data_IF_446237078539
#
_entry.id   IF_446237078539
#
_cell.length_a   1.000
_cell.length_b   1.000
_cell.length_c   1.000
_cell.angle_alpha   90.00
_cell.angle_beta   90.00
_cell.angle_gamma   90.00
#
_symmetry.space_group_name_H-M   'P 1'
#
loop_
_entity.id
_entity.type
_entity.pdbx_description
1 polymer ?
#
# COMPACT_ATOMS: atom_id res chain seq x y z
N UNK A 1 4.08 34.80 -14.20
CA UNK A 1 5.29 34.39 -15.28
C UNK A 1 5.71 33.74 -15.61
N UNK A 2 6.02 33.02 -17.22
CA UNK A 2 6.49 31.85 -17.53
C UNK A 2 7.43 30.95 -17.13
N UNK A 3 7.46 29.76 -16.18
CA UNK A 3 8.56 28.97 -15.18
C UNK A 3 8.55 27.85 -16.02
N UNK A 4 9.66 27.69 -16.23
CA UNK A 4 10.51 25.71 -16.26
C UNK A 4 10.98 25.23 -15.76
N UNK A 5 10.46 24.01 -15.34
CA UNK A 5 11.01 22.94 -14.14
C UNK A 5 12.00 22.00 -15.49
N UNK A 6 13.29 21.45 -15.06
CA UNK A 6 14.01 20.76 -15.65
C UNK A 6 14.52 19.50 -14.62
N UNK A 7 14.13 18.34 -15.21
CA UNK A 7 14.66 17.07 -14.53
C UNK A 7 15.54 16.31 -15.26
N UNK A 8 16.91 16.39 -15.36
CA UNK A 8 17.27 15.68 -16.01
C UNK A 8 18.34 14.66 -15.75
N UNK A 9 18.27 13.72 -16.59
CA UNK A 9 19.24 12.20 -15.89
C UNK A 9 19.85 11.59 -17.09
N UNK A 10 20.64 10.61 -17.10
CA UNK A 10 21.87 10.84 -18.41
C UNK A 10 21.02 10.66 -19.39
N UNK A 11 19.86 9.19 -19.49
CA UNK A 11 18.73 9.10 -20.40
C UNK A 11 17.54 9.75 -20.70
N UNK A 12 17.04 10.34 -19.32
CA UNK A 12 15.61 10.80 -19.59
C UNK A 12 15.84 12.10 -19.43
N UNK A 13 15.12 12.97 -19.87
CA UNK A 13 15.04 14.38 -19.48
C UNK A 13 13.28 15.18 -19.75
N UNK A 14 12.64 15.46 -18.18
CA UNK A 14 11.16 15.30 -18.12
C UNK A 14 11.56 17.08 -18.10
N UNK A 15 10.44 17.73 -18.84
CA UNK A 15 10.52 19.13 -19.13
C UNK A 15 9.39 19.50 -18.50
N UNK A 16 9.06 20.35 -17.53
CA UNK A 16 7.73 21.02 -17.19
C UNK A 16 7.64 22.87 -17.17
N UNK A 17 6.62 23.38 -18.23
CA UNK A 17 6.68 24.41 -18.42
C UNK A 17 5.40 24.88 -17.88
N UNK A 18 5.06 26.06 -17.34
CA UNK A 18 3.79 26.73 -16.26
C UNK A 18 3.90 27.82 -16.52
N UNK A 19 3.09 28.26 -15.39
CA UNK A 19 2.98 29.51 -15.01
C UNK A 19 2.54 29.54 -13.24
N UNK A 20 3.10 30.54 -12.75
CA UNK A 20 2.73 30.94 -11.28
C UNK A 20 1.30 31.74 -10.97
N UNK A 21 0.13 30.86 -10.24
CA UNK A 21 -0.77 31.70 -9.98
C UNK A 21 -0.52 32.81 -8.93
N UNK A 22 0.19 33.74 -9.22
CA UNK A 22 0.33 35.06 -8.67
C UNK A 22 -0.55 35.61 -7.94
N UNK A 23 -1.47 35.22 -7.25
CA UNK A 23 -2.56 35.61 -6.45
C UNK A 23 -2.64 35.63 -5.11
N UNK A 24 -1.96 34.69 -4.38
CA UNK A 24 -1.65 34.38 -3.12
C UNK A 24 -0.52 35.15 -2.37
N UNK A 25 -0.22 35.94 -1.43
CA UNK A 25 0.77 36.28 -1.01
C UNK A 25 2.44 36.04 -0.70
N UNK A 26 2.74 36.52 -1.66
CA UNK A 26 4.75 36.64 -1.31
C UNK A 26 5.05 35.85 -0.38
N UNK A 27 5.29 34.86 -0.30
CA UNK A 27 6.18 34.09 0.74
C UNK A 27 7.74 34.46 -0.31
N UNK A 28 7.64 35.69 -0.32
CA UNK A 28 9.71 35.70 -0.88
C UNK A 28 10.37 35.24 0.22
N UNK A 29 10.00 34.36 0.90
CA UNK A 29 11.30 33.89 2.04
C UNK A 29 11.96 32.72 1.40
N UNK A 30 11.80 31.94 -0.02
CA UNK A 30 11.93 30.85 -0.40
C UNK A 30 12.25 30.96 -1.77
N UNK A 31 12.94 31.76 -2.12
CA UNK A 31 13.56 32.05 -3.24
C UNK A 31 13.31 31.52 -4.69
N UNK A 32 12.12 30.76 -4.82
CA UNK A 32 11.97 30.13 -6.45
C UNK A 32 10.68 30.05 -5.95
N UNK A 33 9.82 30.49 -7.42
CA UNK A 33 8.62 30.98 -7.52
C UNK A 33 7.80 29.24 -7.95
N UNK A 34 6.83 29.39 -7.32
CA UNK A 34 5.53 27.72 -7.46
C UNK A 34 5.19 28.13 -9.03
N UNK A 35 5.14 26.61 -9.85
CA UNK A 35 4.77 26.18 -10.83
C UNK A 35 3.18 25.57 -10.71
N UNK A 36 2.10 26.47 -10.55
CA UNK A 36 0.75 25.56 -10.29
C UNK A 36 -0.09 25.45 -11.58
N UNK A 37 0.35 26.05 -12.37
CA UNK A 37 -0.69 25.76 -14.03
C UNK A 37 0.38 25.06 -14.99
N UNK A 38 0.15 24.20 -15.31
CA UNK A 38 1.19 23.43 -15.93
C UNK A 38 0.73 23.78 -17.84
N UNK A 39 1.26 24.55 -18.78
CA UNK A 39 0.93 24.52 -19.77
C UNK A 39 1.67 23.56 -21.04
N UNK A 40 2.87 22.82 -20.96
CA UNK A 40 3.67 21.92 -21.38
C UNK A 40 4.03 20.92 -20.62
N UNK A 41 4.11 19.79 -20.87
CA UNK A 41 4.81 19.03 -20.27
C UNK A 41 5.11 17.85 -21.66
N UNK A 42 7.35 17.74 -21.31
CA UNK A 42 7.78 16.97 -22.87
C UNK A 42 8.78 15.90 -21.38
N UNK A 43 8.54 14.75 -22.48
CA UNK A 43 9.55 13.66 -21.82
C UNK A 43 10.50 13.32 -22.86
N UNK A 44 11.89 13.51 -23.07
CA UNK A 44 12.93 13.00 -23.51
C UNK A 44 14.09 12.18 -23.51
N UNK A 45 14.46 11.00 -24.20
CA UNK A 45 15.10 10.23 -24.18
C UNK A 45 16.29 10.40 -25.11
N UNK A 46 17.48 9.80 -24.36
CA UNK A 46 18.52 9.88 -25.58
C UNK A 46 18.31 8.54 -26.61
N UNK A 47 18.79 9.15 -27.81
CA UNK A 47 19.18 7.82 -28.58
C UNK A 47 17.76 7.80 -29.63
N UNK A 48 16.31 8.11 -28.99
CA UNK A 48 15.15 8.07 -29.08
C UNK A 48 14.99 9.83 -29.79
N UNK A 49 14.72 10.09 -30.90
CA UNK A 49 13.83 11.46 -31.48
C UNK A 49 12.66 12.07 -31.46
N UNK A 50 11.85 11.05 -31.05
CA UNK A 50 10.54 11.45 -30.81
C UNK A 50 10.24 11.46 -29.42
N UNK A 51 9.51 12.89 -28.78
CA UNK A 51 9.58 13.18 -27.56
C UNK A 51 8.14 12.67 -27.03
N UNK A 52 7.65 12.65 -25.66
CA UNK A 52 6.76 12.53 -25.33
C UNK A 52 6.05 14.38 -25.15
N UNK A 53 5.01 14.20 -25.31
CA UNK A 53 4.73 15.95 -25.35
C UNK A 53 3.24 15.94 -24.91
N UNK A 54 2.68 16.82 -23.25
CA UNK A 54 1.32 16.59 -23.39
C UNK A 54 0.69 17.65 -22.68
N UNK A 55 -0.48 17.89 -22.04
CA UNK A 55 -0.62 18.45 -20.61
C UNK A 55 -0.50 18.23 -18.95
N UNK A 56 -1.47 18.36 -18.25
CA UNK A 56 -1.52 17.88 -16.92
C UNK A 56 -1.93 16.40 -16.97
N UNK A 57 -2.85 16.27 -17.58
CA UNK A 57 -3.40 14.52 -17.84
C UNK A 57 -1.97 13.56 -18.25
N UNK A 58 -1.12 14.18 -19.36
CA UNK A 58 -0.09 13.57 -19.96
C UNK A 58 0.54 12.68 -18.48
N UNK A 59 1.31 14.16 -17.32
CA UNK A 59 1.80 14.21 -16.51
C UNK A 59 1.46 13.02 -15.35
N UNK A 60 0.27 13.23 -15.40
CA UNK A 60 -0.69 11.79 -14.29
C UNK A 60 -0.57 10.76 -14.68
N UNK A 61 -0.80 10.54 -15.71
CA UNK A 61 -1.23 9.33 -16.63
C UNK A 61 0.38 8.78 -16.70
N UNK A 62 1.36 9.29 -17.36
CA UNK A 62 3.12 8.85 -17.34
C UNK A 62 2.92 8.58 -16.12
N UNK A 63 2.93 9.38 -14.90
CA UNK A 63 3.34 8.76 -13.64
C UNK A 63 2.58 7.83 -12.91
N UNK A 64 1.40 7.47 -13.06
CA UNK A 64 1.01 6.16 -12.75
C UNK A 64 0.99 5.25 -14.02
N UNK A 65 1.26 5.00 -15.16
CA UNK A 65 1.96 4.03 -15.36
C UNK A 65 3.47 3.41 -15.56
N UNK A 66 4.31 4.53 -15.22
CA UNK A 66 5.42 3.89 -15.22
C UNK A 66 5.95 3.33 -13.79
N UNK A 67 4.91 4.25 -12.42
CA UNK A 67 4.80 3.66 -11.15
C UNK A 67 4.50 2.37 -11.05
N UNK A 68 3.21 2.02 -11.65
CA UNK A 68 2.65 1.03 -11.63
C UNK A 68 3.60 -0.43 -12.10
N UNK A 69 3.79 0.22 -13.73
CA UNK A 69 4.86 -0.77 -14.07
C UNK A 69 6.08 -0.77 -13.31
N UNK A 70 7.49 0.42 -12.76
CA UNK A 70 8.24 -0.39 -12.01
C UNK A 70 7.62 -1.08 -10.84
N UNK A 71 6.68 -1.25 -10.72
CA UNK A 71 6.27 -1.66 -9.18
C UNK A 71 6.29 -3.29 -9.79
N UNK A 72 5.24 -3.76 -10.86
CA UNK A 72 5.68 -4.81 -11.67
C UNK A 72 6.75 -5.51 -11.85
N UNK A 73 7.52 -4.78 -12.24
CA UNK A 73 9.33 -5.21 -12.71
C UNK A 73 9.72 -5.40 -11.85
N UNK A 74 9.72 -4.59 -10.88
CA UNK A 74 10.59 -4.92 -9.65
C UNK A 74 10.48 -5.76 -8.37
N UNK A 75 9.36 -6.31 -8.17
CA UNK A 75 8.14 -6.99 -6.94
C UNK A 75 7.82 -8.52 -7.75
N UNK A 76 8.11 -8.48 -9.35
CA UNK A 76 7.78 -9.56 -9.87
C UNK A 76 6.55 -10.13 -9.62
N UNK A 77 5.49 -9.42 -9.33
CA UNK A 77 4.38 -9.20 -8.77
C UNK A 77 3.49 -8.84 -9.79
N UNK A 78 2.96 -9.42 -10.74
CA UNK A 78 1.93 -8.59 -11.60
C UNK A 78 1.23 -7.62 -11.22
N UNK A 79 1.22 -6.56 -12.04
CA UNK A 79 0.04 -5.48 -11.42
C UNK A 79 -1.27 -5.43 -12.52
N UNK A 80 -2.59 -5.71 -12.07
CA UNK A 80 -3.35 -5.42 -12.74
C UNK A 80 -3.46 -3.83 -13.28
N UNK A 81 -3.13 -3.68 -14.59
CA UNK A 81 -3.29 -2.90 -15.20
C UNK A 81 -5.23 -2.02 -14.69
N UNK A 82 -5.16 -1.09 -14.67
CA UNK A 82 -6.56 -0.72 -14.62
C UNK A 82 -6.94 -0.22 -15.91
N UNK A 83 -8.17 -0.53 -16.18
CA UNK A 83 -9.13 -0.72 -17.58
C UNK A 83 -8.26 0.62 -17.96
N UNK A 84 -8.61 0.76 -19.45
CA UNK A 84 -8.37 2.22 -20.41
C UNK A 84 -9.22 3.48 -20.39
N UNK A 85 -8.42 4.15 -19.65
CA UNK A 85 -9.48 5.69 -19.20
C UNK A 85 -9.71 6.04 -20.72
N UNK A 86 -10.97 6.71 -20.69
CA UNK A 86 -11.82 8.01 -22.15
C UNK A 86 -10.55 8.35 -22.08
N UNK A 87 -9.38 8.81 -21.96
CA UNK A 87 -8.96 10.12 -21.62
C UNK A 87 -7.59 9.45 -22.38
N UNK A 88 -6.46 10.51 -22.65
CA UNK A 88 -4.87 9.67 -22.87
C UNK A 88 -4.55 8.99 -22.28
N UNK A 89 -4.15 7.97 -22.91
CA UNK A 89 -3.24 6.39 -22.30
C UNK A 89 -1.97 6.39 -22.76
N UNK A 90 -1.61 6.23 -21.50
CA UNK A 90 -0.07 5.77 -21.62
C UNK A 90 -0.10 4.37 -20.66
N UNK A 91 0.72 2.96 -21.64
CA UNK A 91 0.63 1.85 -21.23
C UNK A 91 2.26 1.64 -21.37
N UNK A 92 2.99 0.89 -20.33
CA UNK A 92 4.27 0.12 -20.58
C UNK A 92 3.84 -1.19 -20.40
N UNK A 93 5.31 -1.86 -21.15
CA UNK A 93 4.52 -3.42 -21.38
C UNK A 93 6.68 -3.94 -21.86
N UNK A 94 6.62 -4.66 -20.67
CA UNK A 94 8.15 -5.31 -21.18
C UNK A 94 7.85 -6.25 -22.56
N UNK A 95 8.80 -6.09 -23.61
CA UNK A 95 9.13 -6.94 -24.89
C UNK A 95 9.54 -8.01 -24.89
N UNK A 96 8.51 -9.03 -25.22
CA UNK A 96 9.38 -10.68 -25.02
C UNK A 96 10.63 -10.76 -25.05
N UNK A 97 11.13 -11.79 -24.85
CA UNK A 97 12.51 -12.04 -25.31
C UNK A 97 13.39 -11.35 -24.95
N UNK A 98 13.32 -9.90 -24.63
CA UNK A 98 14.54 -8.82 -24.62
C UNK A 98 14.56 -7.89 -23.62
N UNK A 99 15.46 -7.35 -23.30
CA UNK A 99 15.08 -6.46 -22.26
C UNK A 99 14.91 -5.05 -22.47
N UNK A 100 14.34 -4.99 -23.17
CA UNK A 100 13.16 -3.63 -24.01
C UNK A 100 12.00 -3.57 -23.42
N UNK A 101 11.47 -2.14 -23.07
CA UNK A 101 10.20 -2.05 -22.83
C UNK A 101 9.19 -1.02 -23.32
N UNK A 102 7.96 -0.98 -24.31
CA UNK A 102 7.55 -0.44 -24.97
C UNK A 102 6.71 0.30 -24.26
N UNK A 103 6.64 1.90 -24.65
CA UNK A 103 6.25 2.66 -23.84
C UNK A 103 5.19 3.11 -25.03
N UNK A 104 3.93 2.91 -24.77
CA UNK A 104 2.80 3.51 -25.70
C UNK A 104 2.18 4.58 -25.30
N UNK A 105 2.06 5.57 -26.07
CA UNK A 105 1.28 6.55 -25.30
C UNK A 105 0.33 7.04 -26.73
N UNK A 106 -0.88 7.33 -26.40
CA UNK A 106 -1.87 7.52 -27.56
C UNK A 106 -3.15 8.55 -26.64
N UNK A 107 -2.28 10.14 -27.34
CA UNK A 107 -3.13 11.32 -27.44
C UNK A 107 -4.78 11.02 -27.33
N UNK A 108 -5.75 11.50 -26.74
CA UNK A 108 -7.17 11.31 -26.91
C UNK A 108 -7.45 9.84 -27.52
N UNK A 109 -7.89 8.70 -27.56
CA UNK A 109 -8.13 7.37 -28.45
C UNK A 109 -9.36 7.92 -28.75
N UNK A 110 -10.26 9.01 -28.51
CA UNK A 110 -11.30 9.54 -29.47
C UNK A 110 -10.75 10.01 -31.11
N UNK A 111 -9.22 9.95 -30.96
CA UNK A 111 -8.73 10.74 -32.28
C UNK A 111 -7.96 9.52 -33.16
N UNK A 112 -8.42 9.47 -34.63
CA UNK A 112 -7.82 9.02 -35.50
C UNK A 112 -6.35 8.63 -35.95
N UNK A 113 -5.60 9.88 -34.48
CA UNK A 113 -4.17 9.73 -34.74
C UNK A 113 -3.18 8.46 -33.97
N UNK A 114 -2.37 7.81 -34.70
CA UNK A 114 -1.84 6.82 -34.69
C UNK A 114 -0.97 6.90 -33.37
N UNK A 115 -0.51 5.96 -32.45
CA UNK A 115 0.22 5.93 -31.01
C UNK A 115 1.51 6.11 -31.10
N UNK A 116 2.08 6.90 -30.21
CA UNK A 116 3.49 7.12 -30.17
C UNK A 116 4.15 5.92 -29.55
N UNK A 117 4.82 5.09 -29.89
CA UNK A 117 5.44 4.16 -29.76
C UNK A 117 7.06 4.02 -29.43
N UNK A 118 7.46 4.41 -28.46
CA UNK A 118 9.01 4.06 -28.21
C UNK A 118 9.56 3.03 -27.07
N UNK A 119 10.77 2.35 -27.93
CA UNK A 119 11.65 1.22 -26.93
C UNK A 119 12.51 2.17 -26.10
N UNK A 120 12.24 1.50 -24.77
CA UNK A 120 13.14 1.89 -23.40
C UNK A 120 14.31 0.87 -23.55
N UNK A 121 15.19 1.00 -23.27
CA UNK A 121 16.61 0.49 -22.56
C UNK A 121 15.90 0.53 -20.85
N UNK A 122 16.66 -0.62 -20.60
CA UNK A 122 16.40 -0.74 -19.23
C UNK A 122 17.14 0.40 -17.90
N UNK A 123 17.64 0.90 -18.76
CA UNK A 123 18.96 2.08 -18.33
C UNK A 123 17.93 3.31 -18.01
N UNK A 124 17.34 3.55 -19.44
CA UNK A 124 16.26 5.02 -19.54
C UNK A 124 14.65 4.58 -19.01
N UNK A 125 14.16 3.41 -18.31
CA UNK A 125 13.22 3.35 -17.96
C UNK A 125 13.45 3.40 -16.54
N UNK A 126 14.59 3.58 -15.92
CA UNK A 126 15.15 3.49 -14.84
C UNK A 126 15.04 5.10 -14.37
N UNK A 127 16.02 6.12 -15.61
CA UNK A 127 15.78 7.44 -15.70
C UNK A 127 14.69 7.57 -15.48
N UNK A 128 13.58 7.30 -16.03
CA UNK A 128 12.13 7.84 -15.88
C UNK A 128 12.01 8.03 -14.84
N UNK A 129 11.73 6.53 -14.22
CA UNK A 129 10.82 6.61 -13.02
C UNK A 129 12.04 7.27 -11.43
N UNK A 130 12.84 7.47 -11.72
CA UNK A 130 13.75 8.53 -10.99
C UNK A 130 13.49 10.20 -11.65
N UNK A 131 13.65 10.53 -13.14
CA UNK A 131 12.89 11.87 -13.01
C UNK A 131 11.27 12.12 -12.87
N UNK A 132 10.58 10.91 -12.01
CA UNK A 132 9.36 11.16 -12.14
C UNK A 132 9.14 11.30 -10.64
N UNK A 133 10.16 10.69 -9.53
CA UNK A 133 10.12 10.91 -8.19
C UNK A 133 10.71 11.99 -8.18
N UNK A 134 11.90 12.37 -8.89
CA UNK A 134 12.49 14.20 -8.65
C UNK A 134 11.05 14.70 -8.34
N UNK A 135 10.42 15.03 -9.77
CA UNK A 135 9.28 15.62 -9.97
C UNK A 135 8.06 15.29 -8.50
N UNK A 136 7.73 14.46 -8.44
CA UNK A 136 6.88 14.41 -7.44
C UNK A 136 7.62 14.68 -5.99
N UNK A 137 9.06 14.68 -5.74
CA UNK A 137 9.81 15.85 -4.86
C UNK A 137 9.85 16.72 -4.73
N UNK A 138 9.58 17.58 -5.68
CA UNK A 138 9.84 19.20 -5.87
C UNK A 138 8.62 19.87 -5.69
N UNK A 139 8.30 20.28 -4.17
CA UNK A 139 7.47 21.02 -3.48
C UNK A 139 6.98 22.03 -4.34
N UNK A 140 7.51 22.96 -4.93
CA UNK A 140 7.28 23.77 -6.06
C UNK A 140 6.93 23.88 -7.08
N UNK A 141 7.01 22.36 -7.39
CA UNK A 141 6.29 22.32 -9.14
C UNK A 141 4.89 21.36 -9.03
N UNK A 142 4.18 21.93 -8.96
CA UNK A 142 1.97 21.04 -9.35
C UNK A 142 2.30 20.85 -7.88
N UNK A 143 2.42 21.44 -6.58
CA UNK A 143 1.91 21.10 -5.50
C UNK A 143 0.48 20.62 -5.22
N UNK A 144 -0.47 20.94 -6.25
CA UNK A 144 -1.73 20.28 -6.05
C UNK A 144 -1.62 18.79 -6.72
N UNK A 145 -0.66 18.41 -7.49
CA UNK A 145 -0.61 16.96 -8.00
C UNK A 145 -0.02 16.10 -7.10
N UNK A 146 -0.93 15.16 -6.90
CA UNK A 146 -0.16 13.65 -5.95
C UNK A 146 -0.55 12.39 -6.62
N UNK A 147 0.74 11.60 -6.32
CA UNK A 147 0.42 10.48 -7.28
C UNK A 147 0.36 9.78 -6.11
N UNK A 148 -1.28 8.96 -6.13
CA UNK A 148 -1.62 7.87 -4.93
C UNK A 148 -1.48 6.53 -5.79
N UNK A 149 -0.12 6.04 -4.91
CA UNK A 149 0.22 4.49 -5.09
C UNK A 149 -0.53 3.84 -4.39
N UNK A 150 -1.02 2.84 -4.75
CA UNK A 150 -1.82 2.04 -4.05
C UNK A 150 -0.64 0.63 -3.67
N UNK A 151 -0.63 0.12 -2.34
CA UNK A 151 0.11 -1.30 -1.88
C UNK A 151 -0.09 -2.19 -3.07
N UNK A 152 0.10 -3.20 -3.63
CA UNK A 152 -0.08 -4.27 -3.94
C UNK A 152 -1.05 -5.16 -3.12
N UNK A 153 -2.17 -5.61 -3.39
CA UNK A 153 -2.57 -6.66 -2.33
C UNK A 153 -2.09 -7.58 -2.27
N UNK A 154 -1.77 -8.45 -1.12
CA UNK A 154 -1.07 -9.95 -1.15
C UNK A 154 -1.54 -10.81 -1.77
N UNK A 155 -2.82 -11.11 -2.40
CA UNK A 155 -3.27 -12.03 -3.60
C UNK A 155 -2.46 -12.14 -4.53
N UNK A 156 -2.12 -11.22 -5.42
CA UNK A 156 -1.42 -11.24 -6.17
C UNK A 156 0.02 -11.62 -6.22
N UNK A 157 0.56 -11.99 -5.09
CA UNK A 157 1.95 -12.42 -4.69
C UNK A 157 2.36 -13.96 -4.53
N UNK A 158 2.88 -13.86 -5.35
CA UNK A 158 3.10 -15.29 -5.94
C UNK A 158 4.06 -15.96 -4.62
N UNK A 159 2.98 -17.04 -4.40
CA UNK A 159 3.87 -18.07 -3.24
C UNK A 159 5.43 -17.83 -3.22
N UNK A 160 5.88 -17.68 -2.07
CA UNK A 160 7.49 -17.64 -1.73
C UNK A 160 7.60 -19.15 -1.59
N UNK A 161 6.52 -19.53 -1.00
CA UNK A 161 7.01 -21.73 -0.98
C UNK A 161 5.85 -22.47 -1.55
N UNK A 162 6.13 -23.32 -1.79
CA UNK A 162 5.42 -24.64 -2.47
C UNK A 162 4.57 -24.79 -1.54
N UNK A 163 3.08 -25.39 -1.61
CA UNK A 163 1.78 -25.62 -0.84
C UNK A 163 2.11 -26.53 0.20
N UNK A 164 3.44 -27.56 -0.12
CA UNK A 164 3.79 -28.38 0.97
C UNK A 164 4.28 -28.17 2.09
N UNK A 165 5.35 -27.24 2.10
CA UNK A 165 6.29 -26.56 2.68
C UNK A 165 4.96 -25.73 4.10
N UNK A 166 4.48 -25.01 3.33
CA UNK A 166 2.98 -23.90 3.87
C UNK A 166 2.25 -24.47 5.02
N UNK A 167 1.89 -26.16 4.54
CA UNK A 167 1.16 -26.67 4.87
C UNK A 167 1.75 -27.53 6.53
N UNK A 168 3.31 -27.67 6.71
CA UNK A 168 3.86 -27.83 8.06
C UNK A 168 3.18 -27.35 9.29
N UNK A 169 3.25 -25.76 9.38
CA UNK A 169 2.41 -25.34 10.70
C UNK A 169 1.61 -26.23 10.90
N UNK A 170 0.30 -26.33 9.69
CA UNK A 170 -0.83 -26.39 10.02
C UNK A 170 -1.00 -28.48 10.55
N UNK A 171 -0.11 -29.17 9.71
CA UNK A 171 0.21 -30.41 9.61
C UNK A 171 0.35 -30.53 11.66
N UNK A 172 1.42 -29.94 11.46
CA UNK A 172 2.10 -29.83 13.39
C UNK A 172 0.87 -29.61 14.04
N UNK A 173 0.04 -28.91 14.31
CA UNK A 173 -0.96 -28.36 14.55
C UNK A 173 -1.94 -29.66 14.80
N UNK A 174 -2.71 -30.38 13.51
CA UNK A 174 -3.58 -31.61 13.66
C UNK A 174 -2.99 -32.63 14.63
N UNK A 175 -1.53 -32.32 14.28
CA UNK A 175 -1.41 -33.56 15.11
C UNK A 175 -1.08 -33.28 16.47
N UNK A 176 -0.78 -32.16 16.79
CA UNK A 176 -0.47 -32.08 18.35
C UNK A 176 -2.41 -32.30 18.75
N UNK A 177 -3.42 -31.34 18.24
CA UNK A 177 -4.66 -31.75 18.59
C UNK A 177 -5.14 -33.77 18.77
N UNK A 178 -4.66 -34.07 17.89
CA UNK A 178 -5.11 -35.40 17.80
C UNK A 178 -4.17 -36.11 19.36
N UNK A 179 -3.02 -35.43 19.23
CA UNK A 179 -2.59 -36.74 20.51
C UNK A 179 -2.81 -35.84 21.71
N UNK A 180 -3.48 -34.37 22.06
CA UNK A 180 -3.75 -33.80 23.01
C UNK A 180 -5.25 -34.51 23.40
N UNK A 181 -6.08 -34.91 22.24
CA UNK A 181 -7.66 -35.34 22.18
C UNK A 181 -7.15 -36.76 22.46
N UNK A 182 -6.15 -37.70 22.56
CA UNK A 182 -6.60 -39.31 22.75
C UNK A 182 -6.02 -39.58 23.96
N UNK A 183 -4.93 -38.35 24.69
CA UNK A 183 -4.28 -38.27 26.31
C UNK A 183 -5.35 -38.12 27.05
N UNK A 184 -6.62 -36.88 26.90
CA UNK A 184 -7.42 -36.29 26.94
C UNK A 184 -8.64 -38.10 27.53
N UNK A 185 -8.66 -38.68 26.44
CA UNK A 185 -9.91 -39.43 26.68
C UNK A 185 -9.15 -41.09 27.23
N UNK A 186 -8.05 -40.95 27.91
CA UNK A 186 -7.38 -41.77 29.15
C UNK A 186 -7.60 -41.17 30.32
N UNK A 187 -8.09 -39.54 30.44
CA UNK A 187 -8.16 -39.26 31.69
C UNK A 187 -9.71 -39.54 32.33
N UNK A 188 -9.61 -40.17 33.50
CA UNK A 188 -11.00 -40.55 34.07
C UNK A 188 -11.90 -38.96 34.50
N UNK A 189 -12.89 -39.67 34.27
CA UNK A 189 -14.28 -38.51 34.07
C UNK A 189 -14.06 -38.07 35.66
N UNK A 190 -14.01 -36.66 36.10
CA UNK A 190 -14.36 -36.25 37.27
C UNK A 190 -14.95 -36.85 37.77
N UNK A 191 -15.56 -36.61 39.14
CA UNK A 191 -17.12 -36.69 40.05
C UNK A 191 -17.07 -35.56 39.88
N UNK A 192 -18.51 -34.98 39.61
CA UNK A 192 -18.80 -33.33 40.02
C UNK A 192 -19.58 -33.99 41.70
N UNK A 193 -19.05 -33.63 42.46
CA UNK A 193 -19.54 -33.45 43.57
C UNK A 193 -20.40 -32.47 43.55
N UNK A 194 -22.01 -32.31 44.31
CA UNK A 194 -23.09 -31.97 44.54
C UNK A 194 -22.76 -31.08 45.29
N UNK A 195 -22.31 -29.22 45.45
CA UNK A 195 -22.34 -28.78 46.96
C UNK A 195 -23.37 -29.14 48.32
N UNK A 196 -22.49 -29.25 48.96
CA UNK A 196 -23.30 -29.48 50.09
C UNK A 196 -24.45 -28.74 50.83
N UNK A 197 -25.13 -29.70 51.17
CA UNK A 197 -26.15 -27.96 51.62
C UNK A 197 -25.68 -27.15 52.94
N UNK A 198 -25.81 -26.34 52.52
CA UNK A 198 -25.26 -25.70 54.04
C UNK A 198 -26.07 -26.00 55.75
N UNK A 199 -25.60 -26.08 56.57
CA UNK A 199 -26.60 -26.62 57.55
C UNK A 199 -27.79 -25.31 58.51
N UNK A 200 -29.06 -26.12 58.16
CA UNK A 200 -30.16 -25.23 58.41
C UNK A 200 -29.64 -24.59 59.98
N UNK A 201 -29.70 -23.32 60.09
CA UNK A 201 -29.69 -23.17 62.04
C UNK A 201 -30.46 -23.26 62.50
N UNK A 202 -30.30 -24.22 63.06
CA UNK A 202 -31.46 -24.55 64.59
C UNK A 202 -31.91 -23.54 65.24
N UNK A 203 -33.00 -22.74 65.67
CA UNK A 203 -33.27 -21.60 66.24
C UNK A 203 -33.01 -21.81 68.03
N UNK A 204 -31.64 -21.36 68.42
CA UNK A 204 -31.56 -21.50 69.92
C UNK A 204 -32.44 -20.92 70.72
N UNK A 205 -33.21 -21.87 71.62
CA UNK A 205 -33.88 -21.79 72.44
C UNK A 205 -33.45 -21.48 73.76
N UNK A 206 -33.87 -20.23 74.17
CA UNK A 206 -33.20 -19.54 75.37
C UNK A 206 -33.25 -19.95 76.82
N UNK A 207 -32.57 -20.51 77.66
CA UNK A 207 -31.83 -21.05 78.41
C UNK A 207 -32.33 -20.30 79.80
N UNK A 208 -32.92 -20.51 80.91
CA UNK A 208 -33.43 -19.83 82.17
C UNK A 208 -32.21 -20.09 83.12
N UNK A 209 -32.08 -18.48 83.54
CA UNK A 209 -31.12 -18.69 84.53
C UNK A 209 -31.39 -18.51 85.98
N UNK A 210 -30.64 -19.46 86.22
CA UNK A 210 -30.50 -19.98 87.88
C UNK A 210 -29.23 -19.83 88.63
N UNK A 211 -29.40 -18.47 89.09
CA UNK A 211 -28.11 -17.89 90.17
C UNK A 211 -28.48 -18.90 91.36
N UNK A 212 -26.98 -19.20 91.79
CA UNK A 212 -26.81 -20.38 92.93
C UNK A 212 -26.73 -19.17 94.26
N UNK A 213 -27.32 -18.91 95.41
CA UNK A 213 -27.26 -18.54 96.61
C UNK A 213 -26.54 -19.25 97.35
N UNK A 214 -25.95 -19.06 98.65
CA UNK A 214 -25.35 -20.15 99.30
C UNK A 214 -25.83 -20.16 100.70
N UNK A 215 -25.77 -21.08 101.64
CA UNK A 215 -26.38 -21.54 102.71
C UNK A 215 -25.89 -20.55 104.11
N UNK A 216 -27.06 -19.94 104.60
CA UNK A 216 -26.89 -20.35 106.45
C UNK A 216 -25.82 -20.10 107.64
N UNK A 217 -26.18 -18.89 108.34
CA UNK A 217 -25.65 -19.06 109.55
C UNK A 217 -25.85 -17.54 110.07
N UNK A 218 -26.88 -17.38 111.77
CA UNK A 218 -26.64 -16.43 112.30
C UNK A 218 -27.85 -14.95 112.64
#
# INVERSE_FOLDING_TARGET
>A
MSIRRQYSLPNCTLVLEGLSDSFGTNDATMGRPVLSILVNAECHFVGIPQKLQGGRTFVENLAKAVSAYAQEYLSGVPHPQEVVSEEDSIRLEKIPDTHLHRLTWQANPKTEQPPLELELTTVQLFDLVEGIDQFFADSQTLPDLTLQLRPLSRRYRVPDEPLVQRAVPATLGIVSLAIAGLALFFLPIPEVREPEPKPEVTPTQPVPNNTPVPPSGN
#
